data_IF_254564660823
#
_entry.id   IF_254564660823
#
_cell.length_a   1.000
_cell.length_b   1.000
_cell.length_c   1.000
_cell.angle_alpha   90.00
_cell.angle_beta   90.00
_cell.angle_gamma   90.00
#
_symmetry.space_group_name_H-M   'P 1'
#
loop_
_entity.id
_entity.type
_entity.pdbx_description
1 polymer ?
#
# COMPACT_ATOMS: atom_id res chain seq x y z
N UNK A 1 6.42 -24.66 8.50
CA UNK A 1 7.03 -23.66 7.57
C UNK A 1 6.76 -22.37 8.34
N UNK A 2 7.66 -21.32 7.58
CA UNK A 2 7.49 -19.99 7.87
C UNK A 2 7.07 -19.39 6.56
N UNK A 3 6.43 -17.69 6.56
CA UNK A 3 6.40 -17.16 5.31
C UNK A 3 6.63 -15.58 6.13
N UNK A 4 7.28 -15.08 5.24
CA UNK A 4 8.09 -13.69 5.21
C UNK A 4 7.51 -13.09 3.87
N UNK A 5 7.00 -11.78 4.20
CA UNK A 5 5.54 -10.69 3.45
C UNK A 5 4.90 -11.27 2.84
N UNK A 6 4.32 -12.74 2.23
CA UNK A 6 3.33 -12.86 1.76
C UNK A 6 3.13 -14.02 2.57
N UNK A 7 1.69 -14.03 3.00
CA UNK A 7 1.26 -15.49 3.36
C UNK A 7 1.30 -16.28 2.60
N UNK A 8 1.03 -17.82 3.31
CA UNK A 8 0.51 -18.99 2.25
C UNK A 8 -1.07 -19.45 2.87
N UNK A 9 -1.62 -19.63 1.40
CA UNK A 9 -3.35 -20.24 1.94
C UNK A 9 -3.54 -21.05 2.67
N UNK A 10 -2.16 -22.37 2.33
CA UNK A 10 -2.27 -23.67 2.71
C UNK A 10 -0.98 -24.06 3.74
N UNK A 11 -1.47 -24.78 4.32
CA UNK A 11 -0.26 -25.41 5.01
C UNK A 11 0.04 -25.03 6.76
N UNK A 12 0.75 -25.98 7.49
CA UNK A 12 1.14 -25.52 8.54
C UNK A 12 2.19 -24.35 8.81
N UNK A 13 1.49 -23.08 8.61
CA UNK A 13 2.79 -21.94 8.78
C UNK A 13 2.73 -22.09 10.63
N UNK A 14 4.02 -21.76 11.04
CA UNK A 14 4.11 -21.35 12.85
C UNK A 14 4.30 -20.50 12.89
N UNK A 15 5.32 -19.47 11.68
CA UNK A 15 4.75 -18.40 11.91
C UNK A 15 4.83 -17.35 10.53
N UNK A 16 4.15 -15.96 10.73
CA UNK A 16 4.20 -15.14 9.72
C UNK A 16 4.54 -13.81 10.08
N UNK A 17 5.97 -13.45 9.03
CA UNK A 17 6.23 -12.05 9.40
C UNK A 17 6.49 -11.23 8.43
N UNK A 18 5.14 -10.24 8.40
CA UNK A 18 5.43 -9.06 7.49
C UNK A 18 4.85 -7.94 8.10
N UNK A 19 5.31 -6.85 7.11
CA UNK A 19 4.50 -5.49 7.43
C UNK A 19 3.04 -5.37 7.51
N UNK A 20 2.69 -4.72 8.70
CA UNK A 20 0.98 -4.46 8.80
C UNK A 20 0.44 -4.05 7.78
N UNK A 21 0.40 -4.83 7.10
CA UNK A 21 -0.74 -4.11 5.70
C UNK A 21 -1.88 -3.56 6.21
N UNK A 22 -2.95 -4.29 7.06
CA UNK A 22 -3.89 -3.58 7.58
C UNK A 22 -3.62 -2.17 7.72
N UNK A 23 -3.03 -2.29 9.45
CA UNK A 23 -2.85 -0.58 9.35
C UNK A 23 -1.61 0.63 8.64
N UNK A 24 -0.68 -0.22 7.59
CA UNK A 24 -0.70 0.89 6.24
C UNK A 24 -1.64 1.52 5.85
N UNK A 25 -2.43 0.48 5.34
CA UNK A 25 -3.35 1.22 4.28
C UNK A 25 -4.47 1.87 4.71
N UNK A 26 -4.69 1.80 6.40
CA UNK A 26 -5.29 2.97 7.04
C UNK A 26 -4.48 3.80 6.93
N UNK A 27 -3.75 4.26 7.41
CA UNK A 27 -1.95 5.03 7.32
C UNK A 27 -2.10 6.06 6.13
N UNK A 28 -2.10 5.10 4.84
CA UNK A 28 -2.38 6.09 4.09
C UNK A 28 -3.62 6.49 3.64
N UNK A 29 -5.07 6.04 4.26
CA UNK A 29 -6.11 6.85 4.15
C UNK A 29 -6.38 7.99 4.52
N UNK A 30 -5.78 7.69 6.14
CA UNK A 30 -5.66 8.82 6.99
C UNK A 30 -5.54 9.76 6.48
N UNK A 31 -3.88 9.81 6.01
CA UNK A 31 -3.08 10.74 5.48
C UNK A 31 -3.58 11.65 4.05
N UNK A 32 -4.61 10.91 3.24
CA UNK A 32 -5.13 11.85 2.61
C UNK A 32 -6.25 12.19 3.29
N UNK A 33 -6.65 11.63 4.07
CA UNK A 33 -7.98 12.59 4.88
C UNK A 33 -7.37 13.70 5.82
N UNK A 34 -6.35 13.84 6.25
CA UNK A 34 -5.56 14.79 7.06
C UNK A 34 -5.11 16.08 6.05
N UNK A 35 -5.23 15.68 4.72
CA UNK A 35 -4.41 15.95 3.65
C UNK A 35 -5.90 17.16 2.49
N UNK A 36 -6.84 16.39 2.84
CA UNK A 36 -8.10 16.83 1.79
C UNK A 36 -9.73 17.17 2.40
N UNK A 37 -9.11 16.84 4.05
CA UNK A 37 -10.67 16.37 4.72
C UNK A 37 -11.48 15.69 4.42
N UNK A 38 -12.49 15.61 5.06
CA UNK A 38 -13.50 14.52 4.99
C UNK A 38 -14.58 14.83 3.82
N UNK A 39 -14.73 13.81 3.21
CA UNK A 39 -15.59 13.57 1.72
C UNK A 39 -14.72 13.86 0.62
N UNK A 40 -13.33 14.18 0.75
CA UNK A 40 -12.52 13.79 -0.56
C UNK A 40 -12.72 12.54 -1.03
N UNK A 41 -12.49 13.23 -2.49
CA UNK A 41 -13.06 11.76 -3.93
C UNK A 41 -11.78 11.18 -3.83
N UNK A 42 -11.96 9.90 -3.69
CA UNK A 42 -10.49 9.19 -3.94
C UNK A 42 -10.86 7.49 -4.81
N UNK A 43 -9.51 7.47 -5.68
CA UNK A 43 -9.28 6.13 -6.27
C UNK A 43 -8.51 5.49 -5.76
N UNK A 44 -8.88 3.90 -5.92
CA UNK A 44 -7.95 2.86 -5.42
C UNK A 44 -7.48 2.04 -6.41
N UNK A 45 -5.85 2.00 -6.39
CA UNK A 45 -5.56 1.08 -7.34
C UNK A 45 -4.81 -0.17 -6.73
N UNK A 46 -5.60 -1.25 -7.17
CA UNK A 46 -5.15 -2.48 -5.98
C UNK A 46 -3.98 -3.34 -6.60
N UNK A 47 -3.62 -4.17 -5.70
CA UNK A 47 -2.22 -5.01 -6.17
C UNK A 47 -3.04 -6.01 -6.64
N UNK A 48 -2.53 -7.31 -7.02
CA UNK A 48 -2.75 -8.72 -7.27
C UNK A 48 -3.92 -9.19 -6.69
N UNK A 49 -5.05 -9.13 -7.03
CA UNK A 49 -6.06 -10.32 -6.40
C UNK A 49 -5.70 -11.72 -5.79
N UNK A 50 -6.38 -11.70 -4.57
CA UNK A 50 -5.86 -13.13 -3.76
C UNK A 50 -4.57 -12.86 -2.78
N UNK A 51 -3.54 -12.01 -3.59
CA UNK A 51 -2.90 -11.68 -2.20
C UNK A 51 -2.98 -11.25 -0.90
N UNK A 52 -2.02 -11.99 0.15
CA UNK A 52 -2.15 -11.22 1.07
C UNK A 52 -2.26 -9.29 1.52
N UNK A 53 -1.19 -9.09 1.17
CA UNK A 53 -0.86 -7.68 1.13
C UNK A 53 -1.72 -7.06 0.25
N UNK A 54 -2.36 -7.13 -1.05
CA UNK A 54 -3.48 -6.46 -1.81
C UNK A 54 -4.76 -6.81 -0.90
N UNK A 55 -5.05 -7.76 -0.09
CA UNK A 55 -6.01 -7.80 0.45
C UNK A 55 -6.35 -6.72 2.14
N UNK A 56 -4.97 -7.12 2.41
CA UNK A 56 -4.74 -6.44 4.04
C UNK A 56 -4.60 -5.08 3.61
N UNK A 57 -4.15 -4.29 2.53
CA UNK A 57 -3.78 -3.12 2.33
C UNK A 57 -5.38 -2.56 2.25
N UNK A 58 -6.48 -3.06 1.51
CA UNK A 58 -7.47 -2.71 0.73
C UNK A 58 -8.66 -2.85 2.62
N UNK A 59 -8.31 -3.63 2.90
CA UNK A 59 -9.08 -3.39 4.38
C UNK A 59 -8.78 -2.29 5.03
N UNK A 60 -6.98 -2.21 5.32
CA UNK A 60 -6.98 -0.89 6.49
C UNK A 60 -7.44 0.44 5.87
N UNK A 61 -7.19 0.25 4.19
CA UNK A 61 -7.81 1.61 3.24
C UNK A 61 -9.00 1.65 3.46
N UNK A 62 -10.07 1.03 3.16
CA UNK A 62 -11.26 0.82 4.03
C UNK A 62 -11.70 1.41 5.08
N UNK A 63 -11.38 0.97 6.35
CA UNK A 63 -11.16 1.58 7.56
C UNK A 63 -10.99 2.85 7.49
N UNK A 64 -10.11 3.51 7.09
CA UNK A 64 -9.75 4.90 6.81
C UNK A 64 -10.86 5.53 6.14
N UNK A 65 -11.56 5.15 5.08
CA UNK A 65 -12.52 5.33 4.34
C UNK A 65 -13.63 5.82 5.39
N UNK A 66 -14.31 4.89 5.81
CA UNK A 66 -15.19 4.69 6.57
C UNK A 66 -15.14 5.91 7.79
N UNK A 67 -14.01 6.02 8.38
CA UNK A 67 -13.80 6.43 9.41
C UNK A 67 -13.69 8.49 9.49
N UNK A 68 -13.06 8.14 8.09
CA UNK A 68 -12.90 10.07 7.90
C UNK A 68 -13.92 9.96 6.35
N UNK A 69 -15.11 9.41 6.19
CA UNK A 69 -16.16 9.80 5.60
C UNK A 69 -15.38 9.89 4.07
N UNK A 70 -14.34 9.16 3.36
CA UNK A 70 -14.19 9.22 2.12
C UNK A 70 -14.82 9.08 1.13
N UNK A 71 -15.06 9.34 -0.51
CA UNK A 71 -15.79 8.89 -1.07
C UNK A 71 -15.31 7.89 -2.14
N UNK A 72 -14.95 6.99 -2.38
CA UNK A 72 -14.28 6.07 -2.99
C UNK A 72 -15.23 6.07 -4.37
N UNK A 73 -14.54 6.45 -5.33
CA UNK A 73 -15.29 7.15 -6.91
C UNK A 73 -14.78 5.28 -7.39
N UNK A 74 -13.60 4.69 -7.52
CA UNK A 74 -13.53 3.63 -8.27
C UNK A 74 -12.08 2.92 -7.27
N UNK A 75 -12.69 1.58 -7.66
CA UNK A 75 -11.30 0.58 -6.64
C UNK A 75 -10.80 -0.13 -7.96
N UNK A 76 -9.88 -0.22 -8.49
CA UNK A 76 -9.64 -1.13 -9.63
C UNK A 76 -8.20 -1.87 -9.15
N UNK A 77 -7.59 -3.35 -10.07
CA UNK A 77 -6.27 -3.63 -9.85
C UNK A 77 -5.74 -3.35 -10.74
N UNK A 78 -4.75 -3.34 -10.51
CA UNK A 78 -2.98 -2.67 -11.35
C UNK A 78 -2.37 -3.59 -10.99
N UNK A 79 -2.04 -4.70 -10.60
CA UNK A 79 -1.30 -5.96 -10.19
C UNK A 79 -0.10 -5.72 -10.16
N UNK A 80 -0.30 -4.60 -9.15
CA UNK A 80 1.37 -4.22 -8.52
C UNK A 80 2.57 -3.80 -10.06
N UNK A 81 1.86 -3.25 -10.61
CA UNK A 81 2.70 -3.14 -11.82
C UNK A 81 2.37 -1.91 -12.37
N UNK A 82 3.75 -1.26 -12.83
CA UNK A 82 3.92 0.49 -13.39
C UNK A 82 2.87 1.22 -14.34
N UNK A 83 3.08 -0.54 -15.38
CA UNK A 83 2.56 0.20 -16.84
C UNK A 83 0.86 -0.05 -17.26
N UNK A 84 0.59 -0.89 -15.77
CA UNK A 84 -0.80 -1.65 -15.20
C UNK A 84 -1.32 -0.45 -14.60
N UNK A 85 -0.69 0.72 -13.88
CA UNK A 85 -1.01 1.55 -13.33
C UNK A 85 -1.15 3.20 -13.60
N UNK A 86 -0.42 3.24 -14.94
CA UNK A 86 -0.72 4.02 -16.05
C UNK A 86 -1.86 4.21 -16.43
N UNK A 87 -1.93 2.71 -17.37
CA UNK A 87 -3.23 2.76 -18.09
C UNK A 87 -4.22 2.61 -17.42
N UNK A 88 -4.45 1.89 -16.01
CA UNK A 88 -5.81 1.79 -15.06
C UNK A 88 -6.09 3.48 -14.94
N UNK A 89 -5.03 4.24 -14.57
CA UNK A 89 -5.35 5.43 -14.26
C UNK A 89 -5.51 6.65 -15.38
N UNK A 90 -4.89 6.05 -16.60
CA UNK A 90 -5.58 7.00 -17.75
C UNK A 90 -7.15 6.96 -17.61
N UNK A 91 -7.77 5.80 -17.84
CA UNK A 91 -9.14 5.70 -17.58
C UNK A 91 -9.79 5.56 -16.68
N UNK A 92 -9.64 5.79 -15.50
CA UNK A 92 -10.10 6.15 -14.32
C UNK A 92 -10.13 7.69 -14.49
N UNK A 93 -9.10 8.98 -14.71
CA UNK A 93 -8.62 10.04 -14.73
C UNK A 93 -10.22 10.32 -15.55
N UNK A 94 -10.54 10.08 -17.05
CA UNK A 94 -11.07 9.91 -17.56
C UNK A 94 -12.87 9.75 -17.32
N UNK A 95 -13.06 8.75 -16.67
CA UNK A 95 -14.71 8.36 -15.95
C UNK A 95 -14.78 9.08 -14.56
N UNK A 96 -13.37 9.84 -13.67
CA UNK A 96 -13.67 9.99 -12.56
C UNK A 96 -12.91 11.69 -12.72
N UNK A 97 -13.87 12.73 -13.42
CA UNK A 97 -12.62 13.81 -13.51
C UNK A 97 -12.34 14.96 -12.54
N UNK A 98 -13.43 14.55 -11.45
CA UNK A 98 -13.44 14.81 -9.62
C UNK A 98 -12.58 13.90 -8.99
N UNK A 99 -11.54 13.47 -9.39
CA UNK A 99 -10.81 12.44 -8.06
C UNK A 99 -9.63 13.84 -7.70
N UNK A 100 -10.39 13.69 -6.47
CA UNK A 100 -9.03 14.48 -5.37
C UNK A 100 -7.68 13.59 -5.07
N UNK A 101 -7.65 12.56 -4.67
CA UNK A 101 -6.65 11.40 -4.09
C UNK A 101 -6.49 10.12 -4.69
N UNK A 102 -5.28 9.77 -4.66
CA UNK A 102 -5.40 8.13 -5.26
C UNK A 102 -4.80 7.66 -4.35
N UNK A 103 -5.16 5.75 -3.83
CA UNK A 103 -3.98 5.49 -3.25
C UNK A 103 -3.85 3.91 -3.67
N UNK A 104 -2.30 4.20 -4.25
CA UNK A 104 -1.90 2.69 -5.22
C UNK A 104 -1.54 1.85 -3.80
N UNK A 105 -1.56 0.52 -4.03
CA UNK A 105 -1.13 -0.04 -2.91
C UNK A 105 0.14 -0.09 -3.11
N UNK A 106 0.93 0.05 -4.03
CA UNK A 106 2.69 0.18 -3.58
C UNK A 106 2.85 0.96 -4.74
N UNK A 107 4.05 1.47 -4.57
CA UNK A 107 5.10 2.72 -5.07
C UNK A 107 5.06 2.18 -6.90
N UNK A 108 5.04 1.61 -7.02
CA UNK A 108 5.15 1.13 -8.63
C UNK A 108 3.53 1.38 -9.29
N UNK A 109 2.62 0.91 -9.03
CA UNK A 109 1.25 1.70 -9.41
C UNK A 109 1.08 3.65 -9.13
N UNK A 110 1.85 3.78 -8.31
CA UNK A 110 1.56 5.06 -8.28
C UNK A 110 3.07 5.97 -9.10
N UNK A 111 3.87 5.22 -9.38
CA UNK A 111 4.74 5.77 -10.39
C UNK A 111 4.04 5.62 -11.74
N UNK A 112 3.28 5.04 -12.15
CA UNK A 112 2.56 4.89 -13.42
C UNK A 112 1.25 5.92 -12.80
N UNK A 113 0.42 6.16 -12.17
CA UNK A 113 -0.16 6.88 -11.66
C UNK A 113 0.19 8.65 -11.92
N UNK A 114 1.47 8.75 -11.52
CA UNK A 114 1.83 9.85 -11.83
C UNK A 114 2.07 9.95 -13.21
N UNK A 115 2.31 9.40 -13.97
CA UNK A 115 2.12 9.87 -15.01
C UNK A 115 1.25 10.31 -15.99
N UNK A 116 0.12 9.33 -15.24
CA UNK A 116 -1.02 9.73 -16.47
C UNK A 116 -1.68 10.88 -15.82
N UNK A 117 -1.49 11.42 -14.36
CA UNK A 117 -2.25 12.50 -13.83
C UNK A 117 -1.43 13.72 -14.98
N UNK A 118 0.04 13.69 -14.60
CA UNK A 118 0.62 14.69 -15.22
C UNK A 118 0.00 14.79 -17.22
N UNK A 119 0.07 13.50 -17.56
CA UNK A 119 -0.05 13.52 -19.23
C UNK A 119 -1.38 13.98 -19.39
N UNK A 120 -2.18 13.78 -18.21
CA UNK A 120 -3.84 14.63 -18.39
C UNK A 120 -3.63 16.13 -17.69
N UNK A 121 -2.29 16.60 -17.37
CA UNK A 121 -2.79 18.28 -17.17
C UNK A 121 -3.47 18.18 -15.45
N UNK A 122 -3.66 17.01 -14.54
CA UNK A 122 -4.50 17.25 -13.56
C UNK A 122 -3.30 17.47 -12.79
N UNK A 123 -4.07 17.70 -11.21
CA UNK A 123 -3.54 17.88 -10.20
C UNK A 123 -4.38 16.83 -8.92
N UNK A 124 -3.83 15.80 -9.18
CA UNK A 124 -4.36 14.86 -7.87
C UNK A 124 -3.41 14.14 -6.85
N UNK A 125 -3.35 14.27 -5.59
CA UNK A 125 -2.48 13.87 -4.57
C UNK A 125 -2.44 12.19 -4.83
N UNK A 126 -1.33 11.85 -4.95
CA UNK A 126 -1.06 10.31 -4.99
C UNK A 126 -0.18 9.77 -3.33
N UNK A 127 -0.73 8.66 -2.99
CA UNK A 127 -0.16 8.21 -2.12
C UNK A 127 -0.04 6.54 -2.21
N UNK A 128 1.43 5.80 -2.34
CA UNK A 128 1.85 5.09 -2.68
C UNK A 128 2.44 4.26 -1.43
N UNK A 129 2.86 3.08 -1.62
CA UNK A 129 3.02 1.69 -0.03
C UNK A 129 4.52 1.43 -0.85
N UNK A 130 5.02 0.86 -0.02
CA UNK A 130 6.38 -0.13 0.23
C UNK A 130 7.59 0.55 0.75
N UNK A 131 7.68 2.24 -0.36
CA UNK A 131 8.89 2.89 0.52
C UNK A 131 10.11 2.95 -0.60
N UNK A 132 9.89 2.09 -1.77
CA UNK A 132 10.88 2.08 -2.71
C UNK A 132 11.77 4.04 -2.87
N UNK A 133 13.15 3.06 -3.31
CA UNK A 133 14.17 4.24 -3.90
C UNK A 133 13.35 5.60 -4.99
N UNK A 134 12.75 4.74 -5.57
CA UNK A 134 11.86 5.43 -6.90
C UNK A 134 10.66 5.95 -6.07
N UNK A 135 10.47 5.53 -5.22
CA UNK A 135 9.01 6.48 -4.42
C UNK A 135 9.65 7.36 -3.76
N UNK A 136 10.50 7.02 -3.15
CA UNK A 136 11.10 7.98 -1.56
C UNK A 136 11.69 9.63 -2.95
N UNK A 137 12.19 9.11 -3.77
CA UNK A 137 12.61 9.87 -4.99
C UNK A 137 12.03 10.78 -5.42
N UNK A 138 10.32 10.41 -5.50
CA UNK A 138 9.13 10.76 -6.17
C UNK A 138 8.31 11.88 -4.70
N UNK A 139 8.81 11.49 -4.25
CA UNK A 139 8.28 12.25 -2.61
C UNK A 139 8.75 13.43 -2.27
N UNK A 140 10.63 13.54 -3.12
CA UNK A 140 11.49 14.35 -2.27
C UNK A 140 10.85 15.31 -3.61
N UNK A 141 10.64 14.83 -4.72
CA UNK A 141 10.35 16.01 -6.04
C UNK A 141 8.99 16.42 -5.86
N UNK A 142 8.13 16.15 -4.66
CA UNK A 142 7.10 16.30 -4.61
C UNK A 142 5.74 15.91 -6.10
N UNK A 143 6.17 14.93 -6.50
CA UNK A 143 5.01 14.40 -7.42
C UNK A 143 4.62 12.93 -6.84
N UNK A 144 4.83 12.57 -5.51
CA UNK A 144 4.25 11.88 -4.35
C UNK A 144 4.34 12.27 -3.61
N UNK A 145 2.67 12.29 -2.95
CA UNK A 145 2.62 13.29 -1.53
C UNK A 145 3.07 12.40 -0.22
N UNK A 146 2.94 10.71 -0.44
CA UNK A 146 3.55 10.04 0.56
C UNK A 146 3.73 8.54 -0.28
N UNK A 147 4.32 8.29 0.55
CA UNK A 147 4.42 6.43 0.46
C UNK A 147 5.08 5.98 1.77
N UNK A 148 4.05 4.79 2.08
CA UNK A 148 4.10 3.52 3.34
C UNK A 148 5.48 3.11 3.49
N UNK A 149 6.14 3.51 4.16
CA UNK A 149 7.21 2.73 3.42
C UNK A 149 6.97 1.21 4.55
N UNK A 150 7.83 0.19 4.09
CA UNK A 150 7.88 -1.44 4.47
C UNK A 150 9.45 -1.31 5.29
N UNK A 151 9.93 -2.38 6.02
CA UNK A 151 10.99 -2.61 6.64
C UNK A 151 11.84 -3.71 6.10
N UNK A 152 11.86 -3.99 5.22
CA UNK A 152 11.95 -5.39 4.45
C UNK A 152 13.38 -6.35 5.14
N UNK A 153 14.46 -5.21 5.91
CA UNK A 153 15.64 -5.85 6.22
C UNK A 153 15.09 -6.27 7.54
N UNK A 154 14.33 -5.33 8.46
CA UNK A 154 13.81 -6.20 9.87
C UNK A 154 12.76 -7.51 9.66
N UNK A 155 12.14 -7.61 8.47
CA UNK A 155 11.21 -8.42 7.84
C UNK A 155 12.12 -9.33 8.22
N UNK A 156 13.50 -9.55 7.41
CA UNK A 156 14.78 -10.78 7.13
C UNK A 156 14.93 -11.12 8.33
N UNK A 157 15.56 -10.03 9.29
CA UNK A 157 16.15 -10.10 10.67
C UNK A 157 15.22 -11.22 11.49
N UNK A 158 14.36 -10.52 11.68
CA UNK A 158 12.83 -11.50 12.33
C UNK A 158 12.79 -12.50 12.18
N UNK A 159 12.50 -12.71 10.71
CA UNK A 159 12.18 -13.85 9.93
C UNK A 159 13.51 -15.27 10.01
N UNK A 160 14.69 -14.59 10.70
CA UNK A 160 15.88 -15.89 10.56
C UNK A 160 15.89 -15.75 12.14
N UNK A 161 15.90 -15.36 12.77
CA UNK A 161 15.73 -14.96 14.79
C UNK A 161 14.54 -15.81 14.95
N UNK A 162 12.98 -16.01 14.44
CA UNK A 162 12.12 -16.89 14.30
C UNK A 162 12.73 -18.15 13.95
N UNK A 163 13.08 -18.66 12.85
CA UNK A 163 13.30 -19.75 12.52
C UNK A 163 14.24 -20.78 13.09
N UNK A 164 15.48 -19.90 13.89
CA UNK A 164 16.51 -20.35 14.82
C UNK A 164 15.43 -20.81 16.07
N UNK A 165 14.41 -20.11 16.55
CA UNK A 165 13.71 -20.44 17.80
C UNK A 165 12.80 -21.62 17.48
N UNK A 166 12.22 -21.55 16.13
CA UNK A 166 11.50 -22.99 15.71
C UNK A 166 12.52 -24.02 15.79
N UNK A 167 13.70 -24.15 15.26
CA UNK A 167 14.46 -25.30 15.21
C UNK A 167 14.90 -25.70 16.31
N UNK A 168 14.76 -24.63 17.50
CA UNK A 168 15.46 -24.76 18.72
C UNK A 168 13.72 -25.49 19.70
N UNK A 169 13.07 -25.54 19.18
CA UNK A 169 11.58 -25.99 19.58
C UNK A 169 11.11 -25.15 20.70
N UNK A 170 11.51 -23.74 20.42
CA UNK A 170 10.65 -22.64 21.56
C UNK A 170 9.48 -22.30 20.84
N UNK A 171 8.80 -21.44 21.93
CA UNK A 171 7.39 -21.18 20.89
C UNK A 171 8.12 -19.90 20.57
N UNK A 172 6.65 -20.03 19.46
CA UNK A 172 6.91 -18.33 18.37
C UNK A 172 5.43 -17.98 18.23
N UNK A 173 5.49 -16.55 18.15
CA UNK A 173 4.27 -15.88 17.94
C UNK A 173 3.26 -16.41 16.36
N UNK A 174 2.08 -17.17 15.86
CA UNK A 174 2.16 -17.04 15.11
C UNK A 174 1.99 -15.67 13.75
N UNK A 175 1.75 -14.55 14.18
CA UNK A 175 1.93 -13.60 13.13
C UNK A 175 2.69 -12.50 14.29
N UNK A 176 3.90 -11.92 13.42
CA UNK A 176 4.31 -10.95 13.67
C UNK A 176 4.88 -9.65 12.55
N UNK A 177 3.80 -8.96 13.25
CA UNK A 177 3.77 -7.66 12.51
C UNK A 177 4.61 -6.74 12.66
N UNK A 178 5.54 -6.25 11.55
CA UNK A 178 6.47 -5.36 11.35
C UNK A 178 6.45 -3.76 10.94
N UNK A 179 6.05 -2.74 11.94
CA UNK A 179 5.55 -1.27 12.04
C UNK A 179 6.28 -1.01 10.37
N UNK A 180 5.51 0.18 10.27
CA UNK A 180 5.53 0.83 8.77
C UNK A 180 5.46 1.94 9.40
N UNK A 181 6.52 2.81 8.53
CA UNK A 181 6.10 4.70 8.50
C UNK A 181 5.85 5.37 7.45
N UNK A 182 5.06 6.78 7.30
CA UNK A 182 4.54 7.38 6.48
C UNK A 182 6.08 8.37 5.88
N UNK A 183 6.57 8.10 4.54
CA UNK A 183 7.02 8.92 4.13
C UNK A 183 6.61 10.03 3.33
N UNK A 184 6.48 11.17 4.08
CA UNK A 184 6.21 12.52 3.23
C UNK A 184 7.60 13.65 2.76
N UNK A 185 6.68 14.51 2.16
CA UNK A 185 7.76 15.56 2.70
C UNK A 185 7.43 16.44 4.10
#
# INVERSE_FOLDING_TARGET
MLTLDRGAAQGDVKAHIASDNVAGGKLAGDFIAEKLGSGAKVIQLEGIAGTSAARDRGEGFALAVTANKLQVLASQPADFDRTKGLNVMENLLAAHPTVQAVFAQNDEMALGAIRAVQAAGKEVMIVGFDGTDDGKAAVAKGKLAATVAQQPALIGAIGVETADKVLKGQPVEKSIPVPLQIVNK
#
